data_IF_785598866295
#
_entry.id   IF_785598866295
#
_cell.length_a   1.000
_cell.length_b   1.000
_cell.length_c   1.000
_cell.angle_alpha   90.00
_cell.angle_beta   90.00
_cell.angle_gamma   90.00
#
_symmetry.space_group_name_H-M   'P 1'
#
loop_
_entity.id
_entity.type
_entity.pdbx_description
1 polymer ?
#
# COMPACT_ATOMS: atom_id res chain seq x y z
N UNK A 1 5.70 -18.27 2.98
CA UNK A 1 5.20 -16.85 3.66
C UNK A 1 4.16 -17.16 4.66
N UNK A 2 2.69 -17.69 4.07
CA UNK A 2 1.61 -18.38 4.89
C UNK A 2 2.55 -19.09 6.37
N UNK A 3 2.83 -20.18 6.28
CA UNK A 3 3.83 -20.73 7.47
C UNK A 3 4.34 -20.00 8.46
N UNK A 4 5.40 -19.04 7.69
CA UNK A 4 5.72 -17.84 8.68
C UNK A 4 5.31 -17.04 9.56
N UNK A 5 4.08 -16.35 8.92
CA UNK A 5 3.06 -15.62 9.46
C UNK A 5 1.90 -16.23 10.69
N UNK A 6 1.98 -17.54 9.45
CA UNK A 6 0.33 -18.24 10.70
C UNK A 6 0.96 -19.19 12.04
N UNK A 7 2.21 -19.77 11.94
CA UNK A 7 3.00 -20.81 12.87
C UNK A 7 3.80 -20.75 13.48
N UNK A 8 4.68 -19.56 13.07
CA UNK A 8 5.94 -19.16 13.84
C UNK A 8 5.92 -17.67 14.22
N UNK A 9 4.72 -17.22 13.36
CA UNK A 9 4.46 -15.58 14.01
C UNK A 9 3.15 -15.55 15.32
N UNK A 10 2.53 -16.46 14.84
CA UNK A 10 1.35 -16.85 15.90
C UNK A 10 0.16 -16.29 14.64
N UNK A 11 0.47 -16.12 14.03
CA UNK A 11 -1.01 -15.47 12.96
C UNK A 11 -1.16 -14.20 13.61
N UNK A 12 -2.48 -13.48 13.02
CA UNK A 12 -3.06 -12.02 13.19
C UNK A 12 -4.00 -12.24 14.31
N UNK A 13 -3.66 -11.11 15.47
CA UNK A 13 -4.14 -11.16 16.62
C UNK A 13 -5.63 -10.57 16.73
N UNK A 14 -6.30 -11.75 17.59
CA UNK A 14 -7.78 -11.85 17.60
C UNK A 14 -8.19 -12.75 16.72
N UNK A 15 -7.58 -13.51 16.17
CA UNK A 15 -7.75 -14.54 15.32
C UNK A 15 -8.52 -14.22 13.59
N UNK A 16 -8.24 -12.93 13.53
CA UNK A 16 -8.50 -12.12 12.16
C UNK A 16 -8.32 -12.67 10.87
N UNK A 17 -8.56 -13.01 9.79
CA UNK A 17 -8.08 -12.81 9.10
C UNK A 17 -7.22 -12.15 8.18
N UNK A 18 -5.77 -12.61 7.38
CA UNK A 18 -4.90 -11.98 6.94
C UNK A 18 -5.42 -11.09 5.68
N UNK A 19 -5.32 -9.68 5.31
CA UNK A 19 -6.18 -9.23 4.12
C UNK A 19 -4.56 -9.26 3.02
N UNK A 20 -3.75 -8.42 3.48
CA UNK A 20 -2.53 -8.02 2.66
C UNK A 20 -1.30 -7.91 3.69
N UNK A 21 -0.20 -8.17 2.77
CA UNK A 21 1.53 -8.61 3.23
C UNK A 21 2.40 -7.65 2.37
N UNK A 22 2.91 -6.87 3.35
CA UNK A 22 4.34 -6.20 2.48
C UNK A 22 5.37 -7.02 2.85
N UNK A 23 6.17 -8.10 2.24
CA UNK A 23 7.04 -9.02 2.29
C UNK A 23 8.44 -8.57 2.88
N UNK A 24 8.79 -7.16 2.35
CA UNK A 24 10.25 -6.99 2.87
C UNK A 24 10.39 -5.54 2.91
N UNK A 25 9.79 -4.78 3.45
CA UNK A 25 9.84 -3.68 3.36
C UNK A 25 8.58 -2.26 2.92
N UNK A 26 8.42 -0.98 3.30
CA UNK A 26 7.61 -0.57 2.59
C UNK A 26 7.56 -0.29 1.23
N UNK A 27 8.54 -0.68 0.48
CA UNK A 27 8.63 -0.16 -1.24
C UNK A 27 8.58 -1.58 -1.91
N UNK A 28 7.84 -2.73 -1.30
CA UNK A 28 7.63 -3.67 -1.79
C UNK A 28 6.16 -3.95 -2.68
N UNK A 29 5.87 -4.07 -3.68
CA UNK A 29 4.65 -4.34 -3.91
C UNK A 29 4.30 -5.26 -2.82
N UNK A 30 2.73 -4.59 -2.61
CA UNK A 30 1.75 -5.56 -1.44
C UNK A 30 0.94 -6.95 -1.88
N UNK A 31 1.10 -7.49 -1.47
CA UNK A 31 0.15 -9.14 -1.74
C UNK A 31 -0.80 -8.80 -0.90
N UNK A 32 -1.75 -10.03 -1.83
CA UNK A 32 -2.86 -10.42 -1.40
C UNK A 32 -2.95 -11.66 -0.02
N UNK A 33 -4.07 -12.21 0.63
CA UNK A 33 -3.90 -13.08 1.20
C UNK A 33 -3.72 -14.22 0.48
N UNK A 34 -4.14 -14.19 -0.49
CA UNK A 34 -4.37 -15.66 -1.77
C UNK A 34 -2.59 -15.74 -2.57
N UNK A 35 -2.09 -14.87 -2.38
CA UNK A 35 -0.35 -14.77 -3.05
C UNK A 35 0.77 -15.29 -2.19
N UNK A 36 0.20 -15.38 -0.53
CA UNK A 36 1.25 -15.45 0.52
C UNK A 36 1.38 -17.09 0.64
N UNK A 37 1.50 -17.78 -0.44
CA UNK A 37 1.29 -19.41 -0.27
C UNK A 37 2.94 -19.19 -1.25
N UNK A 38 4.18 -18.37 -0.98
CA UNK A 38 5.05 -18.41 -1.51
C UNK A 38 6.31 -18.95 -0.55
N UNK A 39 7.62 -19.73 -1.24
CA UNK A 39 8.65 -19.81 -0.66
C UNK A 39 9.05 -18.00 0.11
N UNK A 40 9.64 -18.08 1.14
CA UNK A 40 10.53 -16.64 1.41
C UNK A 40 12.06 -16.51 1.12
N UNK A 41 12.03 -16.54 -0.30
CA UNK A 41 13.05 -17.01 -1.13
C UNK A 41 13.13 -14.98 -1.97
N UNK A 42 14.65 -14.84 -2.40
CA UNK A 42 14.23 -13.50 -3.41
C UNK A 42 13.63 -14.31 -4.90
N UNK A 43 13.75 -15.12 -5.21
CA UNK A 43 13.32 -16.05 -6.77
C UNK A 43 12.03 -15.90 -6.94
N UNK A 44 11.47 -16.53 -5.83
CA UNK A 44 10.29 -17.37 -5.70
C UNK A 44 8.90 -15.72 -5.22
N UNK A 45 9.39 -14.93 -4.30
CA UNK A 45 8.88 -13.65 -4.22
C UNK A 45 9.04 -12.52 -5.50
N UNK A 46 9.52 -12.82 -6.01
CA UNK A 46 9.99 -11.69 -7.51
C UNK A 46 9.27 -12.46 -8.79
N UNK A 47 8.99 -14.01 -8.84
CA UNK A 47 8.39 -14.72 -9.58
C UNK A 47 6.30 -13.77 -9.92
N UNK A 48 6.28 -13.56 -8.23
CA UNK A 48 4.82 -13.41 -8.27
C UNK A 48 4.54 -11.51 -7.98
N UNK A 49 5.90 -10.94 -8.41
CA UNK A 49 5.42 -9.57 -8.86
C UNK A 49 5.98 -8.37 -7.76
N UNK A 50 6.77 -9.41 -6.48
CA UNK A 50 7.05 -8.33 -5.10
C UNK A 50 8.42 -8.85 -5.14
N UNK A 51 8.87 -8.46 -3.55
CA UNK A 51 10.39 -8.78 -4.01
C UNK A 51 10.35 -8.42 -2.37
N UNK A 52 11.32 -9.89 -2.19
CA UNK A 52 12.01 -10.08 -0.41
C UNK A 52 12.47 -8.58 -0.08
N UNK A 53 13.20 -7.90 -0.76
CA UNK A 53 13.86 -6.35 -0.08
C UNK A 53 14.56 -6.84 1.28
N UNK A 54 14.11 -6.27 2.86
CA UNK A 54 14.69 -6.05 4.18
C UNK A 54 14.24 -7.23 4.74
N UNK A 55 13.13 -8.11 4.18
CA UNK A 55 12.45 -8.90 5.12
C UNK A 55 11.59 -8.62 6.56
N UNK A 56 11.66 -7.29 5.69
CA UNK A 56 10.49 -6.53 7.12
C UNK A 56 9.40 -6.82 6.71
N UNK A 57 8.69 -7.84 7.57
CA UNK A 57 7.50 -8.05 6.99
C UNK A 57 6.25 -7.13 7.72
N UNK A 58 5.32 -6.63 7.08
CA UNK A 58 4.43 -6.00 7.56
C UNK A 58 3.11 -6.98 7.02
N UNK A 59 2.20 -7.48 7.99
CA UNK A 59 0.73 -7.88 8.14
C UNK A 59 -0.04 -7.27 8.27
N UNK A 60 -0.97 -7.20 7.37
CA UNK A 60 -2.58 -6.59 8.10
C UNK A 60 -3.88 -7.54 7.47
N UNK A 61 -4.44 -7.01 8.69
CA UNK A 61 -5.50 -7.78 9.27
C UNK A 61 -6.97 -6.77 8.07
N UNK A 62 -7.64 -8.48 7.87
CA UNK A 62 -9.23 -8.21 6.92
C UNK A 62 -9.89 -6.33 7.36
N UNK A 63 -9.50 -6.18 8.57
CA UNK A 63 -10.11 -4.23 9.26
C UNK A 63 -9.15 -3.44 8.58
N UNK A 64 -7.80 -3.88 8.61
CA UNK A 64 -7.08 -2.93 7.84
C UNK A 64 -8.08 -1.94 6.70
N UNK A 65 -7.89 -0.93 6.52
CA UNK A 65 -7.92 0.16 5.61
C UNK A 65 -6.90 0.23 4.67
N UNK A 66 -7.17 -0.20 3.18
CA UNK A 66 -5.76 -0.05 2.39
C UNK A 66 -5.54 1.73 2.05
N UNK A 67 -6.55 1.85 1.69
CA UNK A 67 -6.43 3.48 1.67
C UNK A 67 -5.91 4.35 2.74
N UNK A 68 -6.03 4.14 3.89
CA UNK A 68 -5.47 4.50 4.70
C UNK A 68 -3.88 4.35 5.02
N UNK A 69 -3.91 2.70 4.63
CA UNK A 69 -2.10 1.83 4.52
C UNK A 69 -1.34 2.68 3.28
N UNK A 70 -1.96 2.90 2.36
CA UNK A 70 -1.34 3.64 1.01
C UNK A 70 -1.25 5.23 1.51
N UNK A 71 -1.93 5.93 1.99
CA UNK A 71 -1.72 7.40 2.60
C UNK A 71 -0.41 7.45 3.39
N UNK A 72 -0.42 6.60 4.69
CA UNK A 72 0.53 6.44 5.91
C UNK A 72 1.51 6.10 4.66
N UNK A 73 1.89 5.03 3.88
CA UNK A 73 3.04 4.96 2.85
C UNK A 73 3.50 6.27 1.93
N UNK A 74 2.62 6.62 1.68
CA UNK A 74 2.88 7.76 0.85
C UNK A 74 3.38 9.33 1.60
N UNK A 75 2.89 9.36 3.28
CA UNK A 75 3.00 10.67 3.44
C UNK A 75 4.97 10.55 4.29
N UNK A 76 5.15 8.93 4.32
CA UNK A 76 6.50 8.58 4.68
C UNK A 76 7.37 9.20 3.27
N UNK A 77 7.01 8.46 2.00
CA UNK A 77 8.10 8.99 0.88
C UNK A 77 7.48 10.48 0.40
N UNK A 78 7.10 10.89 0.77
CA UNK A 78 6.74 12.22 0.25
C UNK A 78 7.92 13.51 1.40
N UNK A 79 7.80 13.35 2.93
CA UNK A 79 8.90 13.47 3.69
C UNK A 79 10.48 13.48 3.71
N UNK A 80 10.46 12.23 3.19
CA UNK A 80 11.94 11.13 2.94
C UNK A 80 12.49 12.01 1.58
N UNK A 81 11.43 12.42 0.50
CA UNK A 81 12.09 12.99 -0.62
C UNK A 81 12.88 13.78 -0.53
N UNK A 82 14.43 13.65 -0.92
CA UNK A 82 15.27 15.29 -0.98
C UNK A 82 15.03 16.45 -1.42
N UNK A 83 14.16 16.34 -3.18
CA UNK A 83 13.68 17.30 -3.89
C UNK A 83 14.33 17.12 -4.99
N UNK A 84 15.23 16.39 -5.53
CA UNK A 84 16.41 16.52 -6.02
C UNK A 84 15.51 16.39 -7.70
N UNK A 85 14.85 15.30 -7.52
CA UNK A 85 14.34 14.96 -9.16
C UNK A 85 13.06 15.09 -9.02
N UNK A 86 12.32 16.04 -10.10
CA UNK A 86 11.62 16.32 -10.14
C UNK A 86 9.93 15.63 -9.90
N UNK A 87 10.41 14.21 -10.69
CA UNK A 87 9.17 12.86 -10.57
C UNK A 87 8.44 12.67 -9.33
N UNK A 88 10.14 12.41 -8.32
CA UNK A 88 9.51 12.48 -7.08
C UNK A 88 9.03 13.16 -6.01
N UNK A 89 9.76 14.56 -5.78
CA UNK A 89 9.20 15.28 -5.37
C UNK A 89 7.95 15.75 -5.16
N UNK A 90 7.38 16.24 -6.78
CA UNK A 90 6.27 16.42 -6.95
C UNK A 90 5.11 15.59 -6.71
N UNK A 91 5.22 14.45 -7.04
CA UNK A 91 4.48 13.24 -7.46
C UNK A 91 4.82 12.53 -6.19
N UNK A 92 5.46 12.89 -5.59
CA UNK A 92 4.95 11.50 -3.63
C UNK A 92 4.14 12.71 -2.84
N UNK A 93 3.84 14.48 -3.02
CA UNK A 93 3.80 15.19 -2.76
C UNK A 93 2.23 15.14 -3.05
N UNK A 94 1.90 14.74 -4.58
CA UNK A 94 0.43 14.85 -5.21
C UNK A 94 -0.06 13.41 -4.74
N UNK A 95 0.41 12.36 -5.07
CA UNK A 95 -0.16 10.91 -4.31
C UNK A 95 -0.61 11.26 -2.83
N UNK A 96 0.06 11.92 -1.68
CA UNK A 96 0.21 12.39 -0.72
C UNK A 96 -1.34 12.93 -0.77
N UNK A 97 -1.26 13.87 -1.32
CA UNK A 97 -2.81 14.65 -1.20
C UNK A 97 -4.06 13.90 -1.75
N UNK A 98 -3.65 13.37 -2.78
CA UNK A 98 -4.91 12.05 -3.25
C UNK A 98 -5.23 11.08 -2.22
N UNK A 99 -4.54 10.46 -1.38
CA UNK A 99 -4.75 9.87 -0.03
C UNK A 99 -5.37 10.13 0.80
N UNK A 100 -5.15 11.70 0.86
CA UNK A 100 -5.60 12.46 2.29
C UNK A 100 -6.71 13.01 1.65
N UNK A 101 -6.98 13.32 1.02
CA UNK A 101 -8.35 13.65 0.13
C UNK A 101 -9.48 12.29 0.11
N UNK A 102 -9.00 11.10 -0.24
CA UNK A 102 -9.72 9.89 -0.03
C UNK A 102 -9.96 9.56 1.39
N UNK A 103 -9.15 9.60 2.37
CA UNK A 103 -9.30 9.40 3.58
C UNK A 103 -9.90 10.44 3.90
N UNK A 104 -10.29 11.40 3.86
CA UNK A 104 -11.28 12.34 4.05
C UNK A 104 -12.53 12.95 3.79
N UNK A 105 -12.93 11.67 2.52
CA UNK A 105 -14.17 11.70 1.98
C UNK A 105 -14.06 12.58 0.64
N UNK A 106 -13.33 13.56 0.26
CA UNK A 106 -12.96 14.72 -0.77
C UNK A 106 -13.15 13.67 -1.86
N UNK A 107 -12.80 12.49 -2.01
CA UNK A 107 -12.24 12.09 -3.62
C UNK A 107 -13.25 12.54 -4.34
N UNK A 108 -12.21 12.44 -5.67
CA UNK A 108 -13.16 12.78 -7.23
C UNK A 108 -12.56 11.40 -7.93
N UNK A 109 -13.90 11.38 -8.91
CA UNK A 109 -14.33 10.19 -9.56
C UNK A 109 -12.81 9.51 -10.21
N UNK A 110 -12.20 10.13 -10.92
CA UNK A 110 -10.82 10.16 -11.51
C UNK A 110 -9.16 9.97 -10.79
N UNK A 111 -9.86 10.11 -9.26
CA UNK A 111 -8.64 10.12 -8.39
C UNK A 111 -7.91 9.04 -8.35
N UNK A 112 -8.24 7.66 -7.72
CA UNK A 112 -7.53 6.29 -8.43
C UNK A 112 -6.68 6.20 -9.45
N UNK A 113 -7.00 6.44 -10.90
CA UNK A 113 -6.75 6.29 -11.92
C UNK A 113 -5.49 7.27 -11.96
N UNK A 114 -6.00 8.71 -11.75
CA UNK A 114 -4.53 10.05 -11.40
C UNK A 114 -3.50 9.09 -10.70
N UNK A 115 -4.10 8.64 -9.51
CA UNK A 115 -2.90 7.76 -8.54
C UNK A 115 -2.23 7.26 -9.54
N UNK A 116 -2.75 6.40 -10.05
CA UNK A 116 -2.20 5.06 -10.45
C UNK A 116 -1.53 5.59 -11.56
N UNK A 117 -1.63 6.85 -12.54
CA UNK A 117 -0.82 7.44 -13.48
C UNK A 117 0.01 8.78 -12.90
N UNK A 118 0.12 8.93 -11.88
CA UNK A 118 1.13 9.72 -11.19
C UNK A 118 2.32 8.42 -10.82
N UNK A 119 2.21 8.18 -10.37
CA UNK A 119 2.94 6.56 -9.81
C UNK A 119 3.57 5.78 -11.20
N UNK A 120 3.22 5.73 -12.24
CA UNK A 120 3.69 5.16 -13.63
C UNK A 120 4.74 6.30 -14.00
N UNK A 121 4.38 7.68 -13.36
CA UNK A 121 4.94 9.02 -13.58
C UNK A 121 6.37 9.03 -13.04
N UNK A 122 6.14 8.42 -11.88
CA UNK A 122 7.48 8.31 -11.28
C UNK A 122 8.12 7.32 -11.06
N UNK A 123 7.83 6.02 -11.53
CA UNK A 123 8.63 4.73 -11.80
C UNK A 123 9.48 4.58 -12.81
N UNK A 124 10.70 4.27 -12.33
CA UNK A 124 11.95 4.31 -13.88
C UNK A 124 12.06 5.83 -14.01
N UNK A 125 12.27 6.51 -13.04
CA UNK A 125 12.34 8.17 -13.80
C UNK A 125 13.14 9.09 -12.58
N UNK A 126 13.55 8.28 -11.55
CA UNK A 126 14.46 9.07 -10.92
C UNK A 126 15.57 8.51 -10.54
N UNK A 127 16.11 9.66 -10.21
CA UNK A 127 18.18 9.35 -10.01
C UNK A 127 18.15 8.31 -9.00
N UNK A 128 17.80 8.01 -7.69
CA UNK A 128 17.69 7.39 -6.47
C UNK A 128 16.45 6.21 -6.90
N UNK A 129 16.85 4.90 -5.92
CA UNK A 129 15.34 4.32 -6.13
C UNK A 129 14.14 4.94 -4.87
N UNK A 130 14.03 5.89 -4.57
CA UNK A 130 13.01 6.09 -3.54
C UNK A 130 11.90 6.75 -4.15
N UNK A 131 12.00 6.90 -5.02
CA UNK A 131 10.74 7.06 -6.18
C UNK A 131 10.36 5.92 -6.69
N UNK A 132 10.66 4.84 -7.15
CA UNK A 132 10.35 3.40 -7.75
C UNK A 132 10.03 3.18 -6.22
N UNK A 133 10.51 3.39 -4.88
CA UNK A 133 9.97 2.24 -3.49
C UNK A 133 8.49 3.15 -3.15
N UNK A 134 8.72 4.19 -3.69
CA UNK A 134 7.24 5.11 -3.22
C UNK A 134 5.83 4.65 -4.15
N UNK A 135 6.40 4.52 -5.82
CA UNK A 135 5.55 4.21 -6.68
C UNK A 135 5.07 2.76 -6.45
N UNK A 136 6.08 1.57 -6.17
CA UNK A 136 5.96 0.27 -6.48
C UNK A 136 4.57 -0.14 -5.71
N UNK A 137 4.71 0.05 -3.81
CA UNK A 137 3.67 -0.35 -3.52
C UNK A 137 2.16 0.31 -3.83
N UNK A 138 2.33 1.93 -4.31
CA UNK A 138 1.20 2.39 -4.58
C UNK A 138 0.57 2.03 -5.70
N UNK A 139 1.33 1.35 -6.93
CA UNK A 139 0.73 0.64 -7.92
C UNK A 139 -0.20 -0.48 -7.32
N UNK A 140 0.88 -0.96 -6.81
CA UNK A 140 0.13 -2.56 -6.36
C UNK A 140 -1.25 -2.49 -5.43
N UNK A 141 -1.38 -1.37 -4.29
CA UNK A 141 -2.64 -1.27 -3.70
C UNK A 141 -3.55 -1.21 -4.50
N UNK A 142 -3.33 -0.12 -5.56
CA UNK A 142 -4.78 0.91 -6.11
C UNK A 142 -4.70 -0.14 -7.22
N UNK A 143 -3.93 -0.72 -8.06
CA UNK A 143 -4.62 -2.57 -8.60
C UNK A 143 -5.27 -3.61 -7.73
N UNK A 144 -5.21 -4.65 -6.84
CA UNK A 144 -5.30 -5.07 -5.93
C UNK A 144 -6.69 -4.84 -5.19
N UNK A 145 -6.66 -3.85 -4.49
CA UNK A 145 -7.58 -3.09 -3.67
C UNK A 145 -8.72 -1.65 -4.44
N UNK A 146 -8.63 -1.92 -5.57
CA UNK A 146 -9.42 -0.37 -6.12
C UNK A 146 -11.10 -0.60 -5.13
N UNK A 147 -11.44 -1.86 -5.38
CA UNK A 147 -12.56 -1.83 -4.52
C UNK A 147 -12.87 -0.87 -3.10
N UNK A 148 -11.71 -0.62 -2.56
CA UNK A 148 -11.53 -0.06 -1.21
C UNK A 148 -11.42 1.64 -1.55
N UNK A 149 -11.19 1.81 -2.52
CA UNK A 149 -11.16 3.52 -3.17
C UNK A 149 -12.17 3.61 -3.95
N UNK A 150 -12.58 2.61 -4.64
CA UNK A 150 -14.02 2.89 -5.10
C UNK A 150 -15.67 2.93 -4.11
N UNK A 151 -15.03 2.18 -3.27
CA UNK A 151 -15.97 2.56 -1.66
C UNK A 151 -15.98 3.48 -0.67
N UNK A 152 -14.49 4.28 -0.46
CA UNK A 152 -14.61 5.55 0.16
C UNK A 152 -15.15 6.71 -1.10
N UNK A 153 -14.94 6.35 -2.63
CA UNK A 153 -15.27 7.54 -3.35
C UNK A 153 -16.88 7.20 -2.94
N UNK A 154 -17.39 6.45 -3.25
CA UNK A 154 -19.06 6.27 -2.63
C UNK A 154 -19.44 6.81 -1.73
N UNK A 155 -18.82 6.11 -0.48
CA UNK A 155 -19.64 6.60 0.92
C UNK A 155 -19.32 7.49 1.36
N UNK A 156 -17.97 8.73 0.72
CA UNK A 156 -17.94 9.82 1.17
C UNK A 156 -16.87 9.82 2.93
N UNK A 157 -16.63 8.66 2.92
CA UNK A 157 -15.75 8.86 4.09
C UNK A 157 -14.79 6.70 4.19
N UNK A 158 -14.19 6.55 5.15
CA UNK A 158 -13.82 5.87 5.51
C UNK A 158 -14.33 4.42 6.31
N UNK A 159 -15.01 3.19 5.79
CA UNK A 159 -15.82 2.48 6.32
C UNK A 159 -15.29 1.62 7.42
N UNK A 160 -14.17 1.90 7.22
CA UNK A 160 -13.48 1.11 8.64
C UNK A 160 -13.21 1.91 9.54
N UNK A 161 -13.06 3.40 9.64
CA UNK A 161 -13.42 4.14 10.88
C UNK A 161 -14.62 4.14 11.74
N UNK A 162 -15.71 3.75 11.36
CA UNK A 162 -17.16 3.27 11.49
C UNK A 162 -17.02 1.77 12.33
N UNK A 163 -16.33 1.40 12.05
CA UNK A 163 -16.47 -0.04 12.67
C UNK A 163 -15.81 -0.08 14.60
N UNK A 164 -14.66 0.60 14.22
CA UNK A 164 -14.16 1.24 15.76
C UNK A 164 -15.26 2.65 16.47
N UNK A 165 -15.73 2.66 16.26
CA UNK A 165 -16.77 3.56 17.19
C UNK A 165 -18.00 2.24 17.86
N UNK A 166 -18.17 1.42 17.26
CA UNK A 166 -19.16 0.59 17.78
C UNK A 166 -18.86 -0.24 18.73
N UNK A 167 -17.67 -0.31 19.61
CA UNK A 167 -17.41 -0.83 20.32
C UNK A 167 -17.36 0.04 21.51
N UNK A 168 -17.96 0.69 22.06
CA UNK A 168 -18.21 1.05 23.34
C UNK A 168 -19.73 0.60 24.28
#
# INVERSE_FOLDING_TARGET
MRRMIEEIGGGVPGGKKVKAVIPGGSSCPVLTADEIDVAMDYDSVAKIGSMLGSGGVVVMDEDTCMVKAAGRIMRFYAHESCGWCIPCREGTSWLKHLFDRFHAGGALPDDADTALDVSYNILGKTLCPLGDAAAMPTISILKKFRHEFDEHLKLGYCPCEKKAVSVV
#
